data_IF_091995170806
#
_entry.id   IF_091995170806
#
_cell.length_a   1.000
_cell.length_b   1.000
_cell.length_c   1.000
_cell.angle_alpha   90.00
_cell.angle_beta   90.00
_cell.angle_gamma   90.00
#
_symmetry.space_group_name_H-M   'P 1'
#
loop_
_entity.id
_entity.type
_entity.pdbx_description
1 polymer ?
#
# COMPACT_ATOMS: atom_id res chain seq x y z
N UNK A 1 -8.45 0.87 -26.70
CA UNK A 1 -7.57 -0.21 -26.29
C UNK A 1 -8.66 -0.50 -24.55
N UNK A 2 -9.26 -1.92 -24.30
CA UNK A 2 -10.26 -2.05 -23.35
C UNK A 2 -9.64 -3.28 -21.95
N UNK A 3 -8.08 -3.44 -22.44
CA UNK A 3 -7.59 -3.98 -21.51
C UNK A 3 -7.43 -3.92 -20.26
N UNK A 4 -7.02 -3.72 -19.08
CA UNK A 4 -6.92 -3.72 -17.91
C UNK A 4 -5.45 -3.47 -17.43
N UNK A 5 -4.58 -3.13 -17.51
CA UNK A 5 -3.13 -3.14 -16.67
C UNK A 5 -3.09 -3.36 -15.51
N UNK A 6 -2.25 -4.64 -15.07
CA UNK A 6 -1.65 -4.79 -14.18
C UNK A 6 0.05 -4.30 -13.10
N UNK A 7 -0.24 -3.36 -12.66
CA UNK A 7 1.02 -2.28 -12.43
C UNK A 7 1.50 -2.88 -11.32
N UNK A 8 2.77 -3.52 -11.32
CA UNK A 8 3.56 -4.16 -9.88
C UNK A 8 4.22 -3.01 -9.22
N UNK A 9 4.38 -3.16 -7.78
CA UNK A 9 5.44 -2.73 -7.28
C UNK A 9 5.35 -1.56 -6.76
N UNK A 10 4.16 -1.05 -6.74
CA UNK A 10 4.05 0.51 -6.14
C UNK A 10 4.66 1.08 -4.38
N UNK A 11 5.60 1.95 -4.37
CA UNK A 11 6.24 2.31 -3.25
C UNK A 11 8.26 1.21 -3.19
N UNK A 12 7.49 -0.04 -2.97
CA UNK A 12 8.85 -0.77 -3.15
C UNK A 12 9.83 -0.97 -3.94
N UNK A 13 9.59 -0.44 -5.50
CA UNK A 13 10.46 -0.69 -6.28
C UNK A 13 10.45 0.67 -7.40
N UNK A 14 10.18 1.31 -6.35
CA UNK A 14 10.27 2.99 -6.73
C UNK A 14 9.28 3.80 -7.25
N UNK A 15 8.40 2.63 -7.86
CA UNK A 15 7.33 3.40 -8.74
C UNK A 15 6.23 4.49 -7.46
N UNK A 16 6.38 5.55 -8.14
CA UNK A 16 5.67 6.56 -7.44
C UNK A 16 4.07 6.82 -7.56
N UNK A 17 3.16 7.44 -7.23
CA UNK A 17 1.92 7.39 -7.73
C UNK A 17 1.46 8.17 -8.62
N UNK A 18 2.67 9.08 -9.41
CA UNK A 18 3.11 10.06 -10.41
C UNK A 18 2.73 8.98 -11.29
N UNK A 19 4.08 7.91 -11.29
CA UNK A 19 4.47 7.13 -12.34
C UNK A 19 2.99 6.00 -12.51
N UNK A 20 2.15 5.47 -12.06
CA UNK A 20 1.19 5.06 -12.09
C UNK A 20 -0.27 5.63 -12.51
N UNK A 21 -0.28 6.83 -12.28
CA UNK A 21 -1.18 7.96 -13.02
C UNK A 21 -1.17 8.16 -14.65
N UNK A 22 -0.03 7.74 -15.32
CA UNK A 22 -0.23 7.43 -17.07
C UNK A 22 -0.69 6.29 -17.47
N UNK A 23 -1.07 5.01 -16.23
CA UNK A 23 -1.64 3.97 -16.35
C UNK A 23 -3.11 3.71 -16.86
N UNK A 24 -3.83 4.87 -15.93
CA UNK A 24 -5.17 5.22 -16.14
C UNK A 24 -5.99 5.97 -17.40
N UNK A 25 -6.82 5.84 -17.49
CA UNK A 25 -7.71 6.30 -18.48
C UNK A 25 -8.28 7.35 -18.03
N UNK A 26 -8.81 7.88 -19.28
CA UNK A 26 -9.44 9.09 -18.88
C UNK A 26 -10.71 9.39 -17.78
N UNK A 27 -11.07 8.13 -17.18
CA UNK A 27 -12.21 7.91 -16.22
C UNK A 27 -11.13 7.34 -14.79
N UNK A 28 -9.92 7.95 -14.91
CA UNK A 28 -9.32 7.25 -13.61
C UNK A 28 -9.47 5.70 -13.22
N UNK A 29 -10.40 4.77 -14.30
CA UNK A 29 -10.18 3.27 -14.53
C UNK A 29 -9.25 2.83 -15.51
N UNK A 30 -9.17 1.34 -15.79
CA UNK A 30 -8.44 0.52 -16.43
C UNK A 30 -6.76 0.07 -15.95
N UNK A 31 -7.05 0.16 -14.64
CA UNK A 31 -5.52 0.03 -13.89
C UNK A 31 -5.58 -1.04 -12.52
N UNK A 32 -4.99 -2.02 -12.43
CA UNK A 32 -5.01 -2.71 -10.45
C UNK A 32 -3.25 -2.49 -10.35
N UNK A 33 -3.29 -1.55 -9.27
CA UNK A 33 -1.69 -1.26 -8.61
C UNK A 33 -2.04 -2.70 -7.62
N UNK A 34 -0.83 -3.37 -7.75
CA UNK A 34 -0.48 -4.09 -6.44
C UNK A 34 0.80 -3.78 -5.40
N UNK A 35 0.52 -4.02 -4.45
CA UNK A 35 1.69 -3.34 -3.26
C UNK A 35 1.67 -4.84 -2.58
N UNK A 36 2.26 -5.57 -2.67
CA UNK A 36 2.16 -6.57 -1.97
C UNK A 36 3.12 -6.36 -0.48
N UNK A 37 4.19 -6.45 -0.72
CA UNK A 37 5.44 -6.25 0.57
C UNK A 37 5.28 -5.20 1.45
N UNK A 38 4.91 -4.06 0.72
CA UNK A 38 4.49 -2.83 0.91
C UNK A 38 3.33 -2.83 1.98
N UNK A 39 2.51 -3.67 2.28
CA UNK A 39 1.29 -3.60 2.86
C UNK A 39 1.53 -4.74 4.04
N UNK A 40 1.93 -6.07 3.41
CA UNK A 40 2.19 -7.03 4.61
C UNK A 40 3.90 -6.80 5.34
N UNK A 41 4.49 -6.41 4.87
CA UNK A 41 5.73 -5.94 5.78
C UNK A 41 5.52 -4.59 6.88
N UNK A 42 4.24 -4.02 6.64
CA UNK A 42 3.94 -2.53 7.14
C UNK A 42 4.05 -2.66 8.58
N UNK A 43 3.65 -3.53 9.52
CA UNK A 43 4.09 -3.71 10.50
C UNK A 43 5.39 -3.34 11.10
N UNK A 44 6.68 -3.79 10.28
CA UNK A 44 7.83 -3.58 10.27
C UNK A 44 8.27 -1.62 11.05
N UNK A 45 7.53 -1.34 10.72
CA UNK A 45 7.71 0.21 10.92
C UNK A 45 6.45 0.89 12.13
N UNK A 46 5.91 -0.15 12.34
CA UNK A 46 5.41 0.42 13.78
C UNK A 46 5.95 0.43 15.21
N UNK A 47 5.68 1.73 15.83
CA UNK A 47 6.86 2.18 16.66
C UNK A 47 6.82 0.93 18.34
N UNK A 48 5.14 0.41 18.39
CA UNK A 48 4.75 -0.23 19.44
C UNK A 48 5.51 -1.66 19.48
N UNK A 49 5.95 -1.97 17.74
CA UNK A 49 6.33 -3.42 17.65
C UNK A 49 8.05 -2.98 17.86
N UNK A 50 8.12 -2.46 17.50
CA UNK A 50 9.61 -1.48 17.61
C UNK A 50 10.35 -1.60 19.22
N UNK A 51 9.39 -0.94 19.89
CA UNK A 51 9.42 -0.66 21.63
C UNK A 51 9.59 -2.04 22.16
N UNK A 52 8.82 -3.18 21.69
CA UNK A 52 8.14 -3.71 22.56
C UNK A 52 8.16 -5.24 22.32
N UNK A 53 9.41 -5.54 21.45
CA UNK A 53 10.15 -6.33 21.02
C UNK A 53 10.31 -7.55 21.81
N UNK A 54 9.48 -8.79 22.04
CA UNK A 54 9.72 -10.01 22.94
C UNK A 54 8.96 -9.78 24.08
N UNK A 55 8.01 -8.74 24.33
CA UNK A 55 7.27 -8.68 25.25
C UNK A 55 5.52 -8.67 25.07
N UNK A 56 5.39 -8.84 23.93
CA UNK A 56 3.68 -8.65 23.44
C UNK A 56 3.57 -9.81 23.47
N UNK A 57 1.93 -10.16 23.85
CA UNK A 57 1.09 -11.15 23.28
C UNK A 57 0.80 -11.38 22.24
N UNK A 58 0.45 -12.53 21.30
CA UNK A 58 0.31 -13.19 20.37
C UNK A 58 -0.72 -11.66 19.59
N UNK A 59 -2.09 -11.66 20.80
CA UNK A 59 -3.24 -10.95 20.28
C UNK A 59 -2.92 -9.91 19.77
N UNK A 60 -1.97 -8.98 20.33
CA UNK A 60 -0.97 -7.52 20.50
C UNK A 60 -0.28 -7.25 19.34
N UNK A 61 0.35 -8.26 18.54
CA UNK A 61 0.72 -8.67 17.34
C UNK A 61 -0.37 -8.81 16.63
N UNK A 62 -0.90 -9.62 16.44
CA UNK A 62 -1.70 -9.84 15.29
C UNK A 62 -2.69 -8.84 15.32
N UNK A 63 -2.77 -7.77 16.23
CA UNK A 63 -3.66 -6.29 15.80
C UNK A 63 -2.65 -5.67 15.69
N UNK A 64 -1.38 -5.19 15.92
CA UNK A 64 -0.27 -4.19 15.01
C UNK A 64 -0.54 -5.06 13.50
N UNK A 65 -0.30 -6.08 13.14
CA UNK A 65 -0.15 -6.54 11.93
C UNK A 65 -1.42 -6.28 11.10
N UNK A 66 -2.80 -6.88 11.45
CA UNK A 66 -3.80 -6.21 10.72
C UNK A 66 -3.68 -4.54 10.67
N UNK A 67 -3.98 -3.64 11.11
CA UNK A 67 -4.06 -2.32 11.74
C UNK A 67 -2.60 -1.63 10.72
N UNK A 68 -1.21 -2.34 11.05
CA UNK A 68 -0.24 -1.45 9.90
C UNK A 68 -0.72 -1.89 8.17
N UNK A 69 -1.09 -3.10 8.19
CA UNK A 69 -1.35 -3.53 6.48
C UNK A 69 -2.87 -2.54 6.80
N UNK A 70 -4.22 -2.50 7.06
CA UNK A 70 -5.09 -1.44 6.88
C UNK A 70 -4.66 -0.29 6.51
N UNK A 71 -3.53 0.18 7.51
CA UNK A 71 -2.98 1.95 7.44
C UNK A 71 -2.34 1.64 6.06
N UNK A 72 -1.81 1.11 6.02
CA UNK A 72 -0.65 1.29 4.59
C UNK A 72 -1.26 1.05 3.05
N UNK A 73 -2.39 0.21 3.59
CA UNK A 73 -3.46 -0.12 2.11
C UNK A 73 -4.08 1.14 1.56
N UNK A 74 -4.47 1.90 3.28
CA UNK A 74 -5.16 2.90 2.94
C UNK A 74 -4.07 4.49 2.29
N UNK A 75 -3.17 4.19 2.91
CA UNK A 75 -2.36 5.59 2.96
C UNK A 75 -1.85 5.42 1.05
N UNK A 76 -1.35 4.16 0.88
CA UNK A 76 -1.62 3.70 -0.95
C UNK A 76 -2.33 4.16 -1.75
N UNK A 77 -3.71 3.78 -1.41
CA UNK A 77 -5.18 3.65 -1.90
C UNK A 77 -5.44 5.67 -2.36
N UNK A 78 -5.18 6.64 -1.24
CA UNK A 78 -5.23 8.19 -1.41
C UNK A 78 -4.45 8.25 -2.07
N UNK A 79 -3.46 8.26 -2.08
CA UNK A 79 -1.66 8.76 -3.13
C UNK A 79 -1.66 8.33 -4.30
N UNK A 80 -2.16 7.33 -4.82
CA UNK A 80 -3.12 7.04 -6.01
C UNK A 80 -3.92 8.12 -6.41
N UNK A 81 -5.36 7.97 -5.17
CA UNK A 81 -5.79 9.15 -5.79
C UNK A 81 -5.81 10.20 -6.33
N UNK A 82 -4.88 11.06 -5.18
CA UNK A 82 -4.03 11.98 -5.35
C UNK A 82 -3.69 12.61 -6.48
N UNK A 83 -2.67 11.07 -6.94
CA UNK A 83 -2.02 11.50 -8.59
C UNK A 83 -2.89 10.99 -9.69
N UNK A 84 -3.77 10.91 -9.36
CA UNK A 84 -4.74 10.27 -10.48
C UNK A 84 -5.87 11.35 -10.71
N UNK A 85 -6.97 11.79 -9.89
CA UNK A 85 -7.53 12.56 -9.71
C UNK A 85 -7.45 14.54 -9.80
N UNK A 86 -6.21 14.51 -10.24
CA UNK A 86 -5.56 16.39 -10.15
C UNK A 86 -6.72 16.90 -10.93
#
# INVERSE_FOLDING_TARGET
>A
PHTFFLVPGYGAQGGTAQDVAGMFDANSEGAIVNSSRGIIGAWKKSEDYAKNQGHMSLDDILDIVRDSAVVAAKNMRDDLRNAVYR
#
